data_IF_721350805489
#
_entry.id   IF_721350805489
#
_cell.length_a   1.000
_cell.length_b   1.000
_cell.length_c   1.000
_cell.angle_alpha   90.00
_cell.angle_beta   90.00
_cell.angle_gamma   90.00
#
_symmetry.space_group_name_H-M   'P 1'
#
loop_
_entity.id
_entity.type
_entity.pdbx_description
1 polymer ?
#
# COMPACT_ATOMS: atom_id res chain seq x y z
N UNK A 1 -7.93 30.10 -4.63
CA UNK A 1 -9.12 29.47 -5.21
C UNK A 1 -10.05 30.24 -4.52
N UNK A 2 -11.60 30.33 -5.19
CA UNK A 2 -12.70 30.96 -4.88
C UNK A 2 -12.70 30.20 -2.99
N UNK A 3 -13.12 31.38 -2.14
CA UNK A 3 -13.60 30.88 -1.01
C UNK A 3 -14.82 30.11 -0.72
N UNK A 4 -15.95 30.38 -1.58
CA UNK A 4 -16.95 28.99 -1.45
C UNK A 4 -16.71 27.91 -2.64
N UNK A 5 -16.09 27.34 -2.77
CA UNK A 5 -15.78 25.95 -3.76
C UNK A 5 -16.55 24.98 -3.13
N UNK A 6 -17.09 25.32 -1.81
CA UNK A 6 -18.03 24.03 -1.11
C UNK A 6 -19.70 24.07 -1.35
N UNK A 7 -20.10 25.46 -2.07
CA UNK A 7 -21.04 25.81 -1.92
C UNK A 7 -21.69 25.18 -3.38
N UNK A 8 -23.08 24.62 -3.17
CA UNK A 8 -24.11 24.05 -4.10
C UNK A 8 -24.82 24.68 -4.71
N UNK A 9 -25.03 24.82 -6.14
CA UNK A 9 -25.36 25.55 -6.96
C UNK A 9 -27.01 25.59 -6.79
N UNK A 10 -27.40 24.37 -6.09
CA UNK A 10 -29.17 23.91 -6.14
C UNK A 10 -29.15 23.04 -4.61
N UNK A 11 -28.71 23.26 -3.84
CA UNK A 11 -28.83 22.54 -2.44
C UNK A 11 -30.42 22.47 -1.90
N UNK A 12 -31.30 22.86 -2.90
CA UNK A 12 -31.92 22.23 -2.11
C UNK A 12 -33.02 20.89 -3.41
N UNK A 13 -32.36 20.85 -3.83
CA UNK A 13 -32.41 19.67 -5.18
C UNK A 13 -31.94 18.62 -4.99
N UNK A 14 -31.04 18.30 -3.74
CA UNK A 14 -30.06 17.33 -3.03
C UNK A 14 -30.77 16.80 -2.10
N UNK A 15 -31.68 15.32 -2.35
CA UNK A 15 -31.72 14.38 -1.17
C UNK A 15 -30.73 14.26 -0.05
N UNK A 16 -30.74 14.92 1.03
CA UNK A 16 -30.15 14.81 2.73
C UNK A 16 -30.55 13.72 3.67
N UNK A 17 -29.80 12.81 4.13
CA UNK A 17 -27.88 12.92 3.95
C UNK A 17 -27.42 12.53 2.39
N UNK A 18 -26.59 13.21 1.88
CA UNK A 18 -25.65 12.73 1.09
C UNK A 18 -23.61 13.18 0.77
N UNK A 19 -23.54 11.88 0.23
CA UNK A 19 -21.47 12.46 0.48
C UNK A 19 -21.63 13.18 -0.71
N UNK A 20 -21.01 14.67 -0.47
CA UNK A 20 -20.34 15.05 -1.50
C UNK A 20 -19.11 15.06 -1.78
N UNK A 21 -18.48 15.05 -3.03
CA UNK A 21 -17.08 14.88 -3.35
C UNK A 21 -17.09 15.82 -4.78
N UNK A 22 -16.25 16.67 -4.15
CA UNK A 22 -15.44 17.51 -5.54
C UNK A 22 -14.80 17.53 -6.32
N UNK A 23 -14.77 16.89 -7.46
CA UNK A 23 -13.73 16.15 -8.51
C UNK A 23 -12.52 17.61 -8.94
N UNK A 24 -12.56 18.50 -8.78
CA UNK A 24 -12.17 19.94 -8.83
C UNK A 24 -10.40 19.65 -8.07
N UNK A 25 -10.98 19.31 -6.81
CA UNK A 25 -10.59 19.30 -5.16
C UNK A 25 -9.55 17.97 -5.48
N UNK A 26 -9.95 16.75 -5.67
CA UNK A 26 -9.70 15.36 -5.88
C UNK A 26 -8.43 15.75 -6.73
N UNK A 27 -8.48 16.63 -7.89
CA UNK A 27 -7.63 16.55 -8.89
C UNK A 27 -6.57 17.13 -8.02
N UNK A 28 -6.88 18.48 -7.38
CA UNK A 28 -5.63 19.18 -6.81
C UNK A 28 -5.05 18.62 -5.39
N UNK A 29 -5.55 17.52 -4.90
CA UNK A 29 -4.95 16.92 -4.09
C UNK A 29 -4.07 15.66 -4.66
N UNK A 30 -4.45 15.14 -5.86
CA UNK A 30 -3.96 14.35 -6.94
C UNK A 30 -2.26 15.29 -6.93
N UNK A 31 -2.74 16.22 -7.76
CA UNK A 31 -1.38 16.66 -8.11
C UNK A 31 -0.42 17.42 -7.30
N UNK A 32 -0.94 17.74 -6.12
CA UNK A 32 -0.11 17.91 -4.91
C UNK A 32 0.61 17.16 -4.51
N UNK A 33 0.07 15.61 -4.35
CA UNK A 33 0.31 14.30 -3.57
C UNK A 33 1.78 13.69 -5.02
N UNK A 34 1.57 13.78 -6.03
CA UNK A 34 2.34 14.12 -7.76
C UNK A 34 3.71 14.77 -7.49
N UNK A 35 3.41 15.88 -7.23
CA UNK A 35 4.28 17.33 -6.93
C UNK A 35 5.22 17.07 -5.98
N UNK A 36 4.60 17.11 -5.24
CA UNK A 36 5.33 16.30 -3.44
C UNK A 36 7.15 15.50 -3.77
N UNK A 37 6.26 14.56 -4.67
CA UNK A 37 7.22 13.11 -5.00
C UNK A 37 7.89 13.51 -6.18
N UNK A 38 7.79 14.55 -7.02
CA UNK A 38 8.33 15.06 -8.61
C UNK A 38 8.32 13.65 -9.31
N UNK A 39 7.88 12.67 -9.08
CA UNK A 39 7.45 11.01 -9.69
C UNK A 39 5.93 10.27 -9.26
N UNK A 40 5.07 10.24 -10.41
CA UNK A 40 4.00 9.46 -10.11
C UNK A 40 3.91 8.27 -9.31
N UNK A 41 5.18 7.44 -10.12
CA UNK A 41 5.46 5.60 -9.82
C UNK A 41 6.00 6.15 -8.46
N UNK A 42 6.41 6.68 -7.65
CA UNK A 42 6.62 6.35 -6.18
C UNK A 42 5.08 6.50 -5.45
N UNK A 43 4.11 6.68 -5.88
CA UNK A 43 2.68 6.29 -5.22
C UNK A 43 2.49 5.05 -5.57
N UNK A 44 1.89 4.75 -4.11
CA UNK A 44 1.00 3.86 -4.48
C UNK A 44 -0.17 4.30 -3.16
N UNK A 45 -1.20 4.69 -3.80
CA UNK A 45 -1.63 5.47 -3.07
C UNK A 45 -3.18 4.22 -2.62
N UNK A 46 -3.60 4.44 -0.92
CA UNK A 46 -4.67 3.56 -0.58
C UNK A 46 -5.71 3.90 -0.92
N UNK A 47 -6.90 3.06 -1.61
CA UNK A 47 -7.90 3.28 -2.06
C UNK A 47 -9.21 3.03 -1.36
N UNK A 48 -8.60 2.61 0.11
CA UNK A 48 -9.69 1.88 1.62
C UNK A 48 -10.58 3.67 1.54
N UNK A 49 -10.13 4.84 1.64
CA UNK A 49 -10.63 6.42 1.97
C UNK A 49 -11.74 6.02 1.00
N UNK A 50 -11.94 6.46 -0.65
CA UNK A 50 -12.89 6.41 -1.51
C UNK A 50 -13.33 5.26 -1.39
N UNK A 51 -13.10 4.17 -1.91
CA UNK A 51 -13.41 3.12 -2.89
C UNK A 51 -14.22 3.57 -3.86
N UNK A 52 -13.61 4.30 -4.69
CA UNK A 52 -14.09 4.72 -5.69
C UNK A 52 -13.25 4.62 -7.16
N UNK A 53 -13.90 3.96 -8.36
CA UNK A 53 -13.31 3.57 -9.44
C UNK A 53 -12.79 4.72 -10.19
N UNK A 54 -13.99 6.25 -10.10
CA UNK A 54 -13.87 7.03 -10.94
C UNK A 54 -12.65 8.00 -10.38
N UNK A 55 -12.24 7.64 -8.98
CA UNK A 55 -11.08 8.30 -7.98
C UNK A 55 -9.76 7.70 -8.69
N UNK A 56 -9.59 6.37 -8.90
CA UNK A 56 -8.61 5.60 -9.21
C UNK A 56 -8.40 5.90 -10.96
N UNK A 57 -9.14 6.08 -11.49
CA UNK A 57 -9.16 6.53 -12.98
C UNK A 57 -8.36 8.21 -12.69
N UNK A 58 -9.16 9.04 -11.96
CA UNK A 58 -8.35 10.07 -11.99
C UNK A 58 -6.81 10.01 -11.83
N UNK A 59 -6.46 9.33 -10.62
CA UNK A 59 -5.46 9.19 -10.18
C UNK A 59 -4.28 8.30 -11.48
N UNK A 60 -4.90 7.48 -12.28
CA UNK A 60 -4.24 6.72 -13.46
C UNK A 60 -3.65 7.72 -14.57
N UNK A 61 -5.16 8.61 -14.62
CA UNK A 61 -4.75 9.77 -15.28
C UNK A 61 -3.76 10.64 -15.37
N UNK A 62 -3.66 11.30 -13.50
CA UNK A 62 -2.40 11.42 -13.47
C UNK A 62 -0.72 10.92 -13.56
N UNK A 63 -0.41 9.45 -13.35
CA UNK A 63 0.27 8.92 -14.13
C UNK A 63 0.67 7.73 -12.31
N UNK A 64 -0.39 7.92 -12.15
CA UNK A 64 -0.38 6.79 -10.49
C UNK A 64 -0.47 5.60 -11.43
N UNK A 65 -0.03 4.91 -11.03
CA UNK A 65 -0.18 3.18 -11.64
C UNK A 65 -0.23 1.71 -10.70
N UNK A 66 0.08 2.32 -9.24
CA UNK A 66 0.21 1.36 -7.82
C UNK A 66 -0.87 1.79 -6.87
N UNK A 67 -1.28 1.00 -6.61
CA UNK A 67 -2.41 1.05 -5.41
C UNK A 67 -2.56 0.00 -3.84
N UNK A 68 -2.78 0.57 -3.47
CA UNK A 68 -3.04 -0.20 -1.81
C UNK A 68 -4.74 -0.46 -1.67
N UNK A 69 -5.23 -2.14 -1.61
CA UNK A 69 -6.25 -2.19 -1.04
C UNK A 69 -6.13 -3.07 0.46
N UNK A 70 -7.37 -3.07 0.61
CA UNK A 70 -7.82 -3.88 2.35
C UNK A 70 -8.96 -4.52 2.21
N UNK A 71 -9.14 -4.68 1.13
CA UNK A 71 -10.33 -5.96 0.48
C UNK A 71 -10.12 -6.60 -0.93
N UNK A 72 -10.47 -7.97 -0.80
CA UNK A 72 -10.52 -8.17 -2.34
C UNK A 72 -11.09 -7.90 -3.05
N UNK A 73 -12.86 -7.14 -2.73
CA UNK A 73 -13.99 -6.47 -3.18
C UNK A 73 -12.67 -5.43 -3.77
N UNK A 74 -11.99 -4.51 -3.01
CA UNK A 74 -11.35 -3.58 -3.89
C UNK A 74 -10.11 -3.93 -4.69
N UNK A 75 -9.80 -4.71 -4.32
CA UNK A 75 -8.81 -5.58 -5.12
C UNK A 75 -8.91 -5.62 -6.62
N UNK A 76 -10.37 -6.24 -6.74
CA UNK A 76 -11.35 -6.57 -7.84
C UNK A 76 -11.76 -5.33 -7.99
N UNK A 77 -11.84 -4.03 -7.94
CA UNK A 77 -12.50 -2.64 -8.36
C UNK A 77 -11.11 -2.21 -8.77
N UNK A 78 -10.01 -2.13 -8.18
CA UNK A 78 -8.64 -1.83 -8.81
C UNK A 78 -8.52 -2.39 -10.25
N UNK A 79 -8.57 -3.82 -10.45
CA UNK A 79 -8.59 -4.23 -11.58
C UNK A 79 -9.46 -4.01 -12.80
N UNK A 80 -10.63 -3.67 -12.43
CA UNK A 80 -11.41 -3.71 -13.61
C UNK A 80 -11.68 -1.78 -13.56
N UNK A 81 -10.71 -1.02 -12.84
CA UNK A 81 -10.49 0.05 -12.84
C UNK A 81 -8.67 0.36 -13.81
N UNK A 82 -8.53 -0.43 -14.07
CA UNK A 82 -7.16 -0.54 -14.96
C UNK A 82 -6.38 -0.10 -13.79
N UNK A 83 -5.82 -0.37 -12.79
CA UNK A 83 -4.55 -0.64 -11.87
C UNK A 83 -3.70 -1.18 -12.89
N UNK A 84 -2.43 -0.92 -12.79
CA UNK A 84 -1.53 -1.98 -13.31
C UNK A 84 -0.61 -2.69 -11.84
N UNK A 85 -0.33 -2.50 -10.69
CA UNK A 85 -0.07 -2.82 -9.51
C UNK A 85 -0.48 -2.68 -8.34
N UNK A 86 -1.67 -3.77 -7.90
CA UNK A 86 -2.13 -3.75 -6.76
C UNK A 86 -2.12 -4.81 -5.77
N UNK A 87 -1.57 -4.13 -3.99
CA UNK A 87 -1.26 -4.46 -2.99
C UNK A 87 -2.31 -4.69 -2.20
N UNK A 88 -2.73 -6.01 -2.32
CA UNK A 88 -3.68 -6.34 -0.72
C UNK A 88 -2.81 -6.02 0.55
N UNK A 89 -2.92 -5.08 1.26
CA UNK A 89 -2.17 -4.36 2.25
C UNK A 89 -2.81 -5.38 3.43
N UNK A 90 -3.64 -6.74 3.62
CA UNK A 90 -3.79 -7.70 4.56
C UNK A 90 -3.58 -8.66 3.97
N UNK A 91 -3.11 -9.69 5.32
CA UNK A 91 -2.96 -10.95 4.94
C UNK A 91 -4.06 -11.68 4.67
N UNK A 92 -4.71 -12.22 3.20
CA UNK A 92 -5.42 -13.47 3.10
C UNK A 92 -5.07 -14.53 3.73
N UNK A 93 -6.33 -14.85 4.38
CA UNK A 93 -6.37 -16.69 5.04
C UNK A 93 -7.59 -17.17 4.36
N UNK A 94 -7.23 -18.37 4.53
CA UNK A 94 -8.55 -19.45 3.64
C UNK A 94 -9.03 -18.91 2.41
N UNK A 95 -10.22 -18.68 2.44
CA UNK A 95 -10.87 -18.84 0.70
C UNK A 95 -10.22 -17.50 0.57
N UNK A 96 -10.14 -16.23 1.24
CA UNK A 96 -9.57 -15.44 0.37
C UNK A 96 -8.32 -15.35 -0.62
N UNK A 97 -7.22 -16.41 -0.27
CA UNK A 97 -5.77 -16.94 -0.77
C UNK A 97 -6.11 -16.66 -1.95
N UNK A 98 -7.40 -18.21 -2.55
CA UNK A 98 -8.09 -18.61 -3.72
C UNK A 98 -8.56 -17.15 -4.59
N UNK A 99 -9.12 -16.21 -3.90
CA UNK A 99 -9.77 -14.96 -4.23
C UNK A 99 -8.88 -13.91 -5.15
N UNK A 100 -7.61 -14.04 -4.43
CA UNK A 100 -6.88 -13.07 -4.82
C UNK A 100 -6.00 -13.98 -6.12
N UNK A 101 -5.36 -15.50 -6.01
CA UNK A 101 -4.85 -15.99 -6.96
C UNK A 101 -6.00 -15.65 -8.50
N UNK A 102 -7.26 -15.55 -8.12
CA UNK A 102 -8.34 -16.10 -8.61
C UNK A 102 -8.50 -14.38 -9.84
N UNK A 103 -8.33 -13.48 -9.03
CA UNK A 103 -8.00 -11.70 -9.53
C UNK A 103 -7.13 -11.70 -10.41
N UNK A 104 -5.72 -12.29 -9.92
CA UNK A 104 -4.40 -12.36 -11.06
C UNK A 104 -4.32 -12.97 -12.43
N UNK A 105 -5.58 -14.44 -11.83
CA UNK A 105 -5.73 -15.32 -12.74
C UNK A 105 -6.74 -14.49 -14.08
N UNK A 106 -7.69 -13.46 -13.99
CA UNK A 106 -8.55 -12.94 -14.48
C UNK A 106 -7.47 -11.53 -15.45
N UNK A 107 -7.41 -10.81 -14.24
CA UNK A 107 -6.24 -9.84 -14.96
C UNK A 107 -5.23 -9.82 -15.34
N UNK A 108 -4.95 -10.45 -15.85
CA UNK A 108 -3.53 -10.67 -16.26
C UNK A 108 -2.20 -9.68 -16.73
N UNK A 109 -3.06 -8.63 -16.89
CA UNK A 109 -1.93 -7.37 -17.47
C UNK A 109 -2.01 -6.00 -16.03
N UNK A 110 -2.59 -7.21 -14.70
CA UNK A 110 -2.43 -6.31 -13.18
C UNK A 110 -1.21 -6.87 -12.27
N UNK A 111 -0.41 -6.99 -11.88
CA UNK A 111 0.77 -7.32 -10.57
C UNK A 111 -0.32 -7.21 -9.49
N UNK A 112 -0.83 -8.22 -8.76
CA UNK A 112 -1.21 -8.47 -7.85
C UNK A 112 -0.27 -9.00 -6.36
N UNK A 113 -0.38 -8.58 -5.26
CA UNK A 113 0.47 -8.76 -5.01
C UNK A 113 0.00 -8.59 -3.35
N UNK A 114 0.61 -9.34 -2.01
CA UNK A 114 -0.26 -9.26 -0.49
C UNK A 114 0.75 -9.29 0.50
N UNK A 115 0.43 -9.01 1.06
CA UNK A 115 1.56 -9.15 2.30
C UNK A 115 1.46 -9.96 3.42
N UNK A 116 2.24 -10.55 4.08
CA UNK A 116 2.42 -11.42 4.87
C UNK A 116 3.26 -11.18 6.47
N UNK A 117 2.72 -11.81 7.81
CA UNK A 117 3.86 -11.62 8.83
C UNK A 117 4.04 -13.46 9.39
N UNK A 118 3.44 -13.94 8.95
CA UNK A 118 3.41 -15.22 9.32
C UNK A 118 3.80 -16.14 8.54
N UNK A 119 4.98 -17.72 9.09
CA UNK A 119 5.12 -18.49 8.71
C UNK A 119 4.42 -19.38 7.87
N UNK A 120 3.57 -19.75 8.43
CA UNK A 120 2.06 -20.55 8.23
C UNK A 120 1.16 -19.90 7.24
N UNK A 121 1.02 -18.83 6.96
CA UNK A 121 0.45 -17.60 6.04
C UNK A 121 1.47 -17.70 5.07
N UNK A 122 2.35 -17.77 4.73
CA UNK A 122 3.31 -17.65 3.53
C UNK A 122 3.64 -19.06 3.36
N UNK A 123 3.41 -20.10 3.94
CA UNK A 123 3.37 -21.38 3.51
C UNK A 123 1.90 -21.49 2.35
N UNK A 124 1.40 -21.56 3.00
CA UNK A 124 -0.50 -21.29 2.49
C UNK A 124 -0.46 -21.09 1.51
N UNK A 125 0.17 -19.59 1.48
CA UNK A 125 0.23 -18.41 -0.36
C UNK A 125 0.73 -19.46 -0.78
N UNK A 126 2.13 -19.45 -0.81
CA UNK A 126 3.01 -20.69 -1.77
C UNK A 126 2.40 -22.02 -1.63
N UNK A 127 1.63 -23.03 -1.62
CA UNK A 127 1.07 -23.69 -2.00
C UNK A 127 0.25 -23.54 -2.85
N UNK A 128 -0.85 -22.68 -2.37
CA UNK A 128 -2.11 -22.19 -3.11
C UNK A 128 -1.58 -21.14 -4.52
N UNK A 129 -0.32 -20.57 -4.86
CA UNK A 129 0.00 -19.81 -5.81
C UNK A 129 0.89 -21.10 -6.84
N UNK A 130 1.23 -21.83 -5.88
CA UNK A 130 1.99 -22.92 -7.26
C UNK A 130 1.16 -24.03 -7.79
N UNK A 131 -0.31 -24.48 -6.91
CA UNK A 131 -1.17 -25.20 -7.62
C UNK A 131 -2.16 -24.46 -8.53
N UNK A 132 -1.92 -23.36 -8.30
CA UNK A 132 -2.47 -22.27 -9.49
C UNK A 132 -1.63 -21.76 -10.95
N UNK A 133 -0.36 -22.26 -10.23
CA UNK A 133 0.91 -21.85 -11.78
C UNK A 133 0.70 -20.57 -11.73
N UNK A 134 0.67 -19.57 -10.63
CA UNK A 134 0.99 -18.01 -10.10
C UNK A 134 2.20 -17.83 -9.35
N UNK A 135 3.18 -16.75 -9.92
CA UNK A 135 4.04 -16.61 -9.05
C UNK A 135 3.48 -15.13 -8.32
N UNK A 136 2.72 -15.15 -6.78
CA UNK A 136 2.38 -14.40 -6.15
C UNK A 136 3.66 -13.62 -5.45
N UNK A 137 3.72 -12.16 -5.53
CA UNK A 137 4.61 -11.36 -4.79
C UNK A 137 3.93 -11.01 -3.17
N UNK A 138 4.85 -11.41 -2.19
CA UNK A 138 4.77 -11.26 -0.79
C UNK A 138 5.39 -10.00 -0.43
N UNK A 139 5.06 -9.44 -0.02
CA UNK A 139 5.87 -8.03 0.91
C UNK A 139 5.81 -8.57 2.52
N UNK A 140 6.76 -8.31 3.45
CA UNK A 140 6.62 -8.67 4.37
C UNK A 140 6.14 -7.46 5.42
N UNK A 141 5.25 -7.80 6.04
CA UNK A 141 4.38 -6.64 7.17
C UNK A 141 5.20 -6.90 8.63
N UNK A 142 5.95 -5.29 8.57
CA UNK A 142 6.69 -5.23 9.46
C UNK A 142 5.53 -4.25 10.88
N UNK A 143 5.79 -4.71 11.84
CA UNK A 143 5.15 -3.70 12.93
C UNK A 143 6.96 -2.91 13.42
N UNK A 144 6.12 -1.52 12.86
CA UNK A 144 7.16 -0.48 13.26
C UNK A 144 6.74 0.28 14.57
N UNK A 145 5.94 -0.35 15.46
CA UNK A 145 5.77 0.26 16.53
C UNK A 145 4.27 0.65 16.92
N UNK A 146 3.70 0.13 15.78
CA UNK A 146 1.96 0.28 15.87
C UNK A 146 0.97 -0.59 16.29
N UNK A 147 1.77 -1.95 16.66
CA UNK A 147 1.16 -3.02 17.66
C UNK A 147 -0.14 -3.53 16.72
N UNK A 148 -0.52 -3.57 15.64
CA UNK A 148 -1.72 -3.69 15.04
C UNK A 148 -1.36 -4.90 14.10
N UNK A 149 -0.69 -5.20 13.31
CA UNK A 149 -0.26 -6.55 12.05
C UNK A 149 1.27 -6.32 11.80
N UNK A 150 1.95 -7.13 11.63
CA UNK A 150 2.79 -6.91 11.62
C UNK A 150 4.21 -8.04 11.67
N UNK A 151 5.21 -8.00 11.29
CA UNK A 151 6.09 -8.86 12.54
C UNK A 151 7.12 -7.86 12.79
N UNK A 152 7.53 -8.04 14.26
CA UNK A 152 8.48 -6.79 14.75
C UNK A 152 10.07 -7.48 14.10
N UNK A 153 10.62 -6.28 13.63
CA UNK A 153 11.90 -5.84 13.50
C UNK A 153 12.76 -7.28 13.66
N UNK A 154 14.11 -8.16 13.81
CA UNK A 154 14.55 -8.93 14.16
C UNK A 154 14.56 -10.45 13.39
N UNK A 155 15.65 -11.31 14.19
CA UNK A 155 15.68 -12.98 13.37
C UNK A 155 14.77 -13.30 13.39
N UNK A 156 13.05 -13.26 13.72
CA UNK A 156 11.87 -14.12 13.28
C UNK A 156 11.18 -13.25 11.80
N UNK A 157 11.51 -11.86 11.80
CA UNK A 157 11.38 -11.11 10.73
C UNK A 157 12.00 -12.01 9.03
N UNK A 158 13.21 -11.90 9.46
CA UNK A 158 14.41 -12.70 8.78
C UNK A 158 13.92 -14.09 8.31
N UNK A 159 13.56 -14.78 9.42
CA UNK A 159 13.33 -16.00 8.73
C UNK A 159 11.65 -16.19 8.04
N UNK A 160 11.17 -15.15 8.30
CA UNK A 160 9.69 -15.49 7.60
C UNK A 160 10.38 -14.62 5.62
N UNK A 161 11.09 -13.56 5.58
CA UNK A 161 11.65 -13.57 4.66
C UNK A 161 12.60 -14.63 3.92
N UNK A 162 13.21 -15.39 4.53
CA UNK A 162 14.11 -16.35 3.86
C UNK A 162 12.77 -17.24 3.25
N UNK A 163 12.02 -17.25 3.66
CA UNK A 163 10.95 -18.37 3.17
C UNK A 163 9.88 -17.77 2.18
N UNK A 164 9.22 -16.55 2.19
CA UNK A 164 8.95 -16.05 0.66
C UNK A 164 10.41 -16.34 -0.32
N UNK A 165 11.44 -16.11 -0.09
CA UNK A 165 12.54 -15.84 -0.87
C UNK A 165 12.76 -17.22 -1.55
N UNK A 166 12.31 -18.27 -0.67
CA UNK A 166 12.56 -20.23 -0.69
C UNK A 166 11.78 -20.94 -1.24
N UNK A 167 10.33 -20.50 -1.40
CA UNK A 167 9.24 -21.42 -1.36
C UNK A 167 8.69 -21.18 -3.01
N UNK A 168 8.24 -21.98 -3.82
CA UNK A 168 7.62 -22.18 -5.33
C UNK A 168 6.38 -21.30 -4.87
N UNK A 169 6.21 -20.57 -5.72
CA UNK A 169 5.06 -20.21 -5.81
C UNK A 169 4.62 -18.24 -5.40
N UNK A 170 5.51 -18.25 -4.56
CA UNK A 170 5.81 -16.70 -4.68
C UNK A 170 6.96 -16.26 -4.43
N UNK A 171 7.41 -14.97 -4.64
CA UNK A 171 8.31 -13.84 -4.81
C UNK A 171 8.83 -13.07 -3.66
N UNK A 172 9.87 -12.61 -3.34
CA UNK A 172 9.71 -11.16 -2.44
C UNK A 172 9.78 -10.23 -3.02
N UNK A 173 8.44 -9.59 -2.38
CA UNK A 173 8.55 -8.05 -3.61
C UNK A 173 8.87 -6.79 -2.70
N UNK A 174 9.24 -7.43 -1.17
CA UNK A 174 10.04 -6.30 -0.17
C UNK A 174 9.04 -5.97 1.04
N UNK A 175 9.50 -4.74 1.71
CA UNK A 175 8.90 -4.54 3.09
C UNK A 175 7.73 -3.58 2.71
N UNK A 176 6.72 -3.85 3.84
CA UNK A 176 5.45 -3.41 3.79
C UNK A 176 5.49 -2.78 5.38
N UNK A 177 5.10 -1.55 5.20
CA UNK A 177 5.02 -1.00 7.03
C UNK A 177 3.91 0.01 6.92
N UNK A 178 3.39 0.04 8.31
CA UNK A 178 2.58 1.11 8.17
C UNK A 178 2.52 2.06 9.83
N UNK A 179 2.99 3.30 9.23
CA UNK A 179 3.40 4.24 10.96
C UNK A 179 2.46 5.17 11.06
N UNK A 180 0.55 4.60 11.33
CA UNK A 180 -0.10 5.58 11.50
C UNK A 180 -0.44 5.92 12.81
N UNK A 181 0.31 5.13 13.67
CA UNK A 181 0.71 6.01 15.04
C UNK A 181 1.45 7.07 15.36
N UNK A 182 2.26 7.38 14.13
CA UNK A 182 2.89 8.82 13.95
C UNK A 182 2.01 9.83 14.06
N UNK A 183 0.73 10.41 14.64
CA UNK A 183 -0.18 11.54 14.20
C UNK A 183 0.43 12.58 15.13
N UNK A 184 1.62 12.81 15.99
CA UNK A 184 1.63 14.01 16.64
C UNK A 184 1.26 15.42 15.70
N UNK A 185 0.35 16.24 16.58
CA UNK A 185 0.26 17.71 16.09
C UNK A 185 1.82 18.70 15.56
N UNK A 186 2.48 18.56 16.13
CA UNK A 186 3.95 18.91 16.02
C UNK A 186 4.52 18.28 14.92
N UNK A 187 4.91 18.28 13.92
CA UNK A 187 5.48 18.29 12.59
C UNK A 187 6.42 17.88 13.30
N UNK A 188 7.43 18.82 14.17
CA UNK A 188 9.29 18.75 14.43
C UNK A 188 8.77 17.22 15.47
N UNK A 189 8.16 16.73 16.23
CA UNK A 189 8.04 15.82 17.23
C UNK A 189 8.10 14.56 16.09
N UNK A 190 6.90 14.37 15.37
CA UNK A 190 6.43 12.99 14.42
C UNK A 190 7.80 13.64 13.85
N UNK A 191 8.48 14.27 13.25
CA UNK A 191 10.05 13.95 12.21
C UNK A 191 10.61 13.02 13.40
N UNK A 192 10.90 13.51 14.70
CA UNK A 192 12.06 12.85 15.22
C UNK A 192 11.69 11.72 15.67
N UNK A 193 10.50 10.58 15.74
CA UNK A 193 9.49 9.87 16.01
C UNK A 193 9.70 9.15 14.72
N UNK A 194 9.35 9.57 13.55
CA UNK A 194 9.45 9.07 12.11
C UNK A 194 11.16 8.40 11.68
N UNK A 195 12.36 9.32 12.07
CA UNK A 195 13.21 9.02 12.00
C UNK A 195 13.59 7.97 12.80
N UNK A 196 13.32 7.80 13.73
CA UNK A 196 13.98 6.76 14.90
C UNK A 196 13.00 5.79 14.29
N UNK A 197 12.41 5.49 13.64
CA UNK A 197 11.73 4.37 13.51
C UNK A 197 12.09 3.87 11.87
N UNK A 198 12.49 5.01 10.82
CA UNK A 198 13.11 4.37 9.57
C UNK A 198 14.54 4.32 9.65
N UNK A 199 15.08 4.54 10.55
CA UNK A 199 16.29 4.13 10.66
C UNK A 199 16.65 2.71 10.76
N UNK A 200 15.53 2.28 11.89
CA UNK A 200 15.47 0.82 11.96
C UNK A 200 14.80 -0.24 10.82
N UNK A 201 14.25 0.28 9.95
CA UNK A 201 13.95 0.27 8.86
C UNK A 201 15.03 -0.40 7.60
N UNK A 202 16.13 1.14 7.93
CA UNK A 202 16.91 0.84 6.99
C UNK A 202 18.17 -0.28 7.39
N UNK A 203 18.60 0.64 8.64
CA UNK A 203 19.00 -1.30 9.02
C UNK A 203 19.01 -1.95 8.59
N UNK A 204 17.45 -3.05 9.67
CA UNK A 204 16.67 -4.18 8.70
C UNK A 204 16.85 -4.61 6.92
N UNK A 205 16.67 -3.97 6.22
CA UNK A 205 17.27 -3.84 5.03
C UNK A 205 18.52 -3.96 4.72
N UNK A 206 19.16 -3.01 5.18
CA UNK A 206 20.78 -3.60 4.91
C UNK A 206 21.14 -4.95 5.50
N UNK A 207 20.23 -5.45 6.76
CA UNK A 207 20.55 -7.19 7.50
C UNK A 207 20.45 -8.24 6.40
N UNK A 208 19.18 -7.52 5.64
CA UNK A 208 18.52 -8.80 4.86
C UNK A 208 19.50 -9.03 3.57
N UNK A 209 19.54 -8.02 2.65
CA UNK A 209 20.85 -7.70 1.39
C UNK A 209 22.03 -8.00 1.93
N UNK A 210 22.74 -7.81 3.28
CA UNK A 210 24.05 -8.64 3.31
C UNK A 210 23.93 -10.26 3.65
N UNK A 211 22.34 -10.52 3.71
CA UNK A 211 22.37 -11.92 3.91
C UNK A 211 21.91 -12.60 2.67
N UNK A 212 22.01 -11.88 1.43
CA UNK A 212 21.78 -12.27 0.30
C UNK A 212 20.40 -12.60 0.27
N UNK A 213 19.15 -11.92 0.57
CA UNK A 213 17.81 -11.85 0.08
C UNK A 213 18.04 -10.57 -0.55
N UNK A 214 17.48 -10.51 -1.58
CA UNK A 214 16.88 -9.20 -1.79
C UNK A 214 15.32 -8.55 -1.72
N UNK A 215 15.89 -7.04 -1.58
CA UNK A 215 14.90 -6.38 -0.98
C UNK A 215 14.57 -5.36 -2.19
N UNK A 216 13.54 -5.91 -3.18
CA UNK A 216 12.86 -5.12 -4.57
C UNK A 216 12.69 -3.50 -4.19
N UNK A 217 12.10 -3.23 -2.87
CA UNK A 217 11.28 -2.18 -2.64
C UNK A 217 10.90 -2.28 -1.51
N UNK A 218 10.40 -0.89 -0.53
CA UNK A 218 9.76 -0.52 0.73
C UNK A 218 8.43 0.22 0.30
N UNK A 219 7.14 0.02 1.21
CA UNK A 219 6.32 0.25 1.10
C UNK A 219 5.96 1.32 2.46
N UNK A 220 5.35 2.19 2.35
CA UNK A 220 4.70 2.84 3.70
C UNK A 220 3.99 4.03 3.70
N UNK A 221 4.00 4.96 4.65
CA UNK A 221 3.84 6.19 4.99
C UNK A 221 2.01 6.37 4.76
N UNK A 222 1.77 6.59 6.49
CA UNK A 222 0.09 6.90 5.93
C UNK A 222 0.26 8.72 5.85
N UNK A 223 -0.63 9.33 5.45
CA UNK A 223 -1.15 10.65 5.27
C UNK A 223 -0.05 11.70 6.57
N UNK A 224 -0.24 11.38 7.40
CA UNK A 224 0.35 12.57 8.18
C UNK A 224 2.04 12.52 8.20
N UNK A 225 2.28 11.01 7.62
CA UNK A 225 4.09 10.71 7.40
C UNK A 225 4.32 11.10 6.19
N UNK A 226 3.89 11.15 4.96
CA UNK A 226 3.60 11.12 3.59
C UNK A 226 4.99 12.15 3.43
N UNK A 227 4.93 13.55 3.51
CA UNK A 227 5.72 14.15 3.68
C UNK A 227 6.99 14.04 3.73
N UNK A 228 7.48 13.03 5.15
CA UNK A 228 8.65 12.59 5.40
C UNK A 228 9.25 11.76 4.71
N UNK A 229 8.42 10.56 4.36
CA UNK A 229 8.78 9.36 3.69
C UNK A 229 9.04 9.87 1.78
N UNK A 230 8.54 11.22 1.42
CA UNK A 230 8.49 11.38 0.45
C UNK A 230 9.69 12.10 0.33
N UNK A 231 10.34 13.38 1.37
CA UNK A 231 11.52 13.98 1.45
C UNK A 231 13.01 13.19 1.60
N UNK A 232 12.82 12.16 2.56
CA UNK A 232 13.78 11.48 2.90
C UNK A 232 14.25 10.02 2.72
N UNK A 233 13.48 9.11 1.73
CA UNK A 233 13.44 8.08 1.43
C UNK A 233 13.37 7.85 -0.10
N UNK A 234 13.79 6.81 -0.50
CA UNK A 234 13.35 6.28 -2.14
C UNK A 234 11.85 5.50 -1.95
N UNK A 235 11.38 5.48 -1.67
CA UNK A 235 10.05 4.41 -0.94
C UNK A 235 9.36 4.74 -1.58
N UNK A 236 8.17 3.79 -1.72
CA UNK A 236 6.90 4.08 -2.49
C UNK A 236 5.69 4.41 -1.19
N UNK A 237 5.45 5.55 -1.33
CA UNK A 237 4.54 5.89 -0.25
C UNK A 237 2.78 5.86 -0.69
N UNK A 238 2.69 5.32 0.40
CA UNK A 238 0.87 5.16 0.43
C UNK A 238 0.34 5.72 1.30
N UNK A 239 -0.14 7.03 1.02
CA UNK A 239 -1.27 7.83 1.78
C UNK A 239 -2.29 7.61 1.14
N UNK A 240 -3.48 7.98 1.95
CA UNK A 240 -4.67 7.42 1.06
C UNK A 240 -6.35 8.39 1.54
N UNK A 241 -5.80 8.91 2.86
CA UNK A 241 -6.97 10.38 3.29
C UNK A 241 -5.97 11.55 3.09
#
# INVERSE_FOLDING_TARGET
MANDWHTLASPDEIPSPALLVYPERIKENIRRMVTALGQAERLRTHVKTHKMAEVVQMQTKAGISKFKCATIAEAEMLGQAGARDVLLANQPVGPNIGRLLGLAGWFRDVRFSTIADDAGAVGALAEAAQAAGITLPVWLDLDVGMGRTGIPLGQAAITIYKLIDQLPGVEPAGLHLYDGHLHDSDPAKRLSKWQMMIDKVHSFRTELETAGLPVPSVVGGGTPTFPFHAQHTDHECSPGT
#
